data_IF_786732173807
#
_entry.id   IF_786732173807
#
_cell.length_a   1.000
_cell.length_b   1.000
_cell.length_c   1.000
_cell.angle_alpha   90.00
_cell.angle_beta   90.00
_cell.angle_gamma   90.00
#
_symmetry.space_group_name_H-M   'P 1'
#
loop_
_entity.id
_entity.type
_entity.pdbx_description
1 polymer ?
#
# COMPACT_ATOMS: atom_id res chain seq x y z
N UNK A 1 5.08 -25.69 -8.24
CA UNK A 1 3.47 -24.89 -7.34
C UNK A 1 2.54 -25.14 -7.64
N UNK A 2 1.42 -25.28 -6.90
CA UNK A 2 0.43 -25.38 -7.08
C UNK A 2 -0.57 -24.50 -7.10
N UNK A 3 -1.63 -24.06 -7.99
CA UNK A 3 -2.71 -23.05 -8.17
C UNK A 3 -2.83 -22.71 -6.36
N UNK A 4 -2.74 -20.99 -6.01
CA UNK A 4 -3.40 -20.49 -4.87
C UNK A 4 -4.41 -20.20 -4.66
N UNK A 5 -5.15 -19.84 -4.13
CA UNK A 5 -6.62 -19.22 -3.66
C UNK A 5 -6.40 -17.43 -3.86
N UNK A 6 -6.76 -17.37 -4.69
CA UNK A 6 -6.67 -15.34 -4.96
C UNK A 6 -7.58 -14.74 -3.79
N UNK A 7 -8.38 -15.41 -2.83
CA UNK A 7 -9.36 -15.12 -1.97
C UNK A 7 -8.42 -14.29 -0.49
N UNK A 8 -8.93 -13.15 -0.25
CA UNK A 8 -7.79 -12.60 0.85
C UNK A 8 -6.92 -11.25 -0.08
N UNK A 9 -6.76 -11.65 -1.00
CA UNK A 9 -5.98 -10.00 -2.11
C UNK A 9 -6.29 -9.02 -1.84
N UNK A 10 -5.41 -7.98 -1.47
CA UNK A 10 -5.65 -6.64 -0.94
C UNK A 10 -5.05 -5.38 -2.09
N UNK A 11 -5.54 -4.60 -2.42
CA UNK A 11 -5.35 -3.33 -2.81
C UNK A 11 -4.85 -2.20 -2.20
N UNK A 12 -3.92 -1.76 -1.70
CA UNK A 12 -3.61 -1.04 -0.98
C UNK A 12 -3.73 1.00 -1.48
N UNK A 13 -4.11 1.87 -1.22
CA UNK A 13 -3.57 3.35 -1.21
C UNK A 13 -2.58 4.22 -0.59
N UNK A 14 -1.78 4.17 -0.51
CA UNK A 14 -0.67 4.30 0.77
C UNK A 14 -0.96 3.16 1.65
N UNK A 15 -1.82 3.48 2.88
CA UNK A 15 -2.18 2.04 3.96
C UNK A 15 -3.13 1.70 3.85
N UNK A 16 -4.26 2.24 3.85
CA UNK A 16 -5.70 2.09 3.66
C UNK A 16 -6.36 0.88 2.44
N UNK A 17 -6.35 -0.04 2.91
CA UNK A 17 -6.92 -0.97 1.60
C UNK A 17 -8.47 -1.30 1.29
N UNK A 18 -8.62 -1.10 -0.04
CA UNK A 18 -9.71 -0.46 -0.48
C UNK A 18 -10.67 -1.87 -0.57
N UNK A 19 -12.04 -1.13 0.35
CA UNK A 19 -12.84 -2.26 0.97
C UNK A 19 -13.91 -2.89 -0.09
N UNK A 20 -14.41 -4.21 0.09
CA UNK A 20 -15.63 -4.76 -0.75
C UNK A 20 -15.27 -5.44 -2.02
N UNK A 21 -13.85 -5.38 -2.55
CA UNK A 21 -13.34 -5.89 -4.03
C UNK A 21 -13.73 -6.89 -4.16
N UNK A 22 -14.23 -7.07 -5.69
CA UNK A 22 -14.68 -8.57 -5.80
C UNK A 22 -13.25 -8.86 -6.61
N UNK A 23 -12.78 -7.91 -7.28
CA UNK A 23 -11.68 -8.77 -8.38
C UNK A 23 -10.61 -7.59 -8.48
N UNK A 24 -9.41 -7.96 -8.72
CA UNK A 24 -7.82 -7.10 -8.60
C UNK A 24 -7.43 -7.10 -9.80
N UNK A 25 -7.10 -6.82 -10.96
CA UNK A 25 -6.05 -6.70 -12.23
C UNK A 25 -4.57 -6.78 -11.86
N UNK A 26 -4.03 -8.33 -12.36
CA UNK A 26 -2.77 -7.66 -12.30
C UNK A 26 -1.97 -6.60 -12.99
N UNK A 27 -0.67 -6.65 -13.05
CA UNK A 27 -0.03 -5.49 -13.54
C UNK A 27 0.03 -6.38 -15.19
N UNK A 28 -0.05 -5.30 -16.15
CA UNK A 28 0.33 -5.58 -17.31
C UNK A 28 1.58 -5.02 -18.19
N UNK A 29 2.96 -5.64 -17.45
CA UNK A 29 3.99 -4.80 -18.19
C UNK A 29 3.81 -5.28 -19.73
N UNK A 30 4.16 -4.17 -20.33
CA UNK A 30 3.95 -4.45 -22.09
C UNK A 30 5.97 -3.69 -22.30
N UNK A 31 5.96 -3.76 -23.09
CA UNK A 31 7.60 -3.06 -23.66
C UNK A 31 7.77 -2.55 -25.35
N UNK A 32 7.85 -1.65 -25.36
CA UNK A 32 7.97 -1.17 -26.84
C UNK A 32 9.29 -1.87 -27.84
N UNK A 33 8.97 -2.37 -29.03
CA UNK A 33 10.26 -2.91 -29.77
C UNK A 33 10.62 -1.62 -30.87
N UNK A 34 11.95 -1.81 -30.76
CA UNK A 34 12.22 -1.27 -31.59
C UNK A 34 12.97 -2.15 -32.89
N UNK A 35 12.79 -2.03 -34.26
CA UNK A 35 13.54 -2.84 -34.86
C UNK A 35 15.09 -2.61 -35.25
N UNK A 36 16.13 -3.64 -35.31
CA UNK A 36 17.69 -3.34 -35.87
C UNK A 36 18.37 -3.55 -36.79
N UNK A 37 17.23 -4.40 -37.43
CA UNK A 37 17.84 -5.53 -38.54
C UNK A 37 18.92 -4.35 -39.57
N UNK A 38 20.20 -5.18 -40.06
CA UNK A 38 21.01 -4.58 -40.70
C UNK A 38 21.36 -5.06 -41.92
N UNK A 39 22.14 -4.91 -42.86
CA UNK A 39 22.08 -5.34 -44.20
C UNK A 39 22.92 -7.10 -43.60
N UNK A 40 23.96 -6.59 -42.71
CA UNK A 40 24.37 -8.34 -42.77
C UNK A 40 23.49 -9.12 -42.06
N UNK A 41 22.22 -8.93 -41.50
CA UNK A 41 21.42 -9.83 -41.20
C UNK A 41 21.08 -11.26 -42.67
N UNK A 42 22.49 -11.80 -43.14
CA UNK A 42 22.14 -13.04 -43.67
C UNK A 42 20.95 -14.19 -43.91
N UNK A 43 20.65 -14.48 -42.42
CA UNK A 43 19.72 -15.29 -42.50
C UNK A 43 18.29 -14.88 -42.08
N UNK A 44 17.93 -13.63 -43.06
CA UNK A 44 16.81 -13.14 -43.11
C UNK A 44 15.17 -13.12 -42.03
N UNK A 45 15.92 -13.11 -40.74
CA UNK A 45 15.71 -12.80 -39.41
C UNK A 45 15.75 -11.06 -39.53
N UNK A 46 14.37 -10.52 -38.91
CA UNK A 46 14.28 -9.24 -38.06
C UNK A 46 15.09 -9.41 -36.73
N UNK A 47 16.12 -8.73 -36.71
CA UNK A 47 16.30 -8.32 -35.20
C UNK A 47 15.70 -6.84 -34.44
N UNK A 48 15.24 -7.60 -33.56
CA UNK A 48 14.93 -5.97 -32.69
C UNK A 48 15.60 -5.66 -31.04
N UNK A 49 15.60 -4.45 -30.69
CA UNK A 49 15.97 -4.43 -29.29
C UNK A 49 15.01 -3.70 -28.92
N UNK A 50 14.33 -3.90 -27.15
CA UNK A 50 14.10 -3.64 -26.18
C UNK A 50 13.96 -2.14 -26.03
N UNK A 51 12.72 -1.02 -26.21
CA UNK A 51 12.27 0.09 -26.10
C UNK A 51 11.81 0.72 -24.74
N UNK A 52 11.05 1.38 -24.12
CA UNK A 52 10.68 1.58 -23.28
C UNK A 52 9.26 0.92 -22.55
N UNK A 53 9.14 0.57 -21.10
CA UNK A 53 8.39 -0.43 -20.83
C UNK A 53 7.46 0.85 -20.18
N UNK A 54 6.86 -0.04 -20.47
CA UNK A 54 5.00 0.50 -19.62
C UNK A 54 4.67 -0.54 -18.67
N UNK A 55 4.43 -0.04 -17.46
CA UNK A 55 4.06 -1.00 -16.46
C UNK A 55 2.20 -1.26 -16.77
N UNK A 56 1.74 -0.81 -17.58
CA UNK A 56 0.46 -1.61 -17.60
C UNK A 56 -0.78 -0.09 -17.03
N UNK A 57 -1.72 -1.03 -16.97
CA UNK A 57 -2.69 -0.12 -15.76
C UNK A 57 -3.00 -1.58 -15.28
N UNK A 58 -3.90 -1.51 -14.25
CA UNK A 58 -4.47 -2.24 -12.87
C UNK A 58 -5.91 -1.83 -12.56
N UNK A 59 -6.59 -2.93 -13.08
CA UNK A 59 -8.51 -2.60 -12.94
C UNK A 59 -8.27 -3.14 -11.57
N UNK A 60 -9.36 -2.61 -11.16
CA UNK A 60 -10.42 -3.18 -9.80
C UNK A 60 -11.85 -2.90 -10.09
N UNK A 61 -12.88 -3.97 -9.50
CA UNK A 61 -14.03 -3.72 -9.31
C UNK A 61 -14.47 -4.72 -8.23
N UNK A 62 -15.88 -4.23 -7.70
CA UNK A 62 -16.50 -4.87 -6.55
C UNK A 62 -17.61 -3.70 -6.23
N UNK A 63 -17.98 -4.08 -5.09
CA UNK A 63 -19.47 -2.97 -4.34
C UNK A 63 -19.12 -1.34 -3.92
N UNK A 64 -19.88 -0.31 -4.04
CA UNK A 64 -19.35 0.78 -3.61
C UNK A 64 -20.04 0.73 -2.09
N UNK A 65 -18.80 1.21 -1.22
CA UNK A 65 -19.28 1.59 -0.14
C UNK A 65 -18.65 2.80 0.43
N UNK A 66 -19.90 3.88 0.83
CA UNK A 66 -19.80 4.95 0.94
C UNK A 66 -19.09 5.14 2.95
N UNK A 67 -19.08 4.18 3.35
CA UNK A 67 -18.11 4.05 4.93
C UNK A 67 -16.68 4.27 4.70
N UNK A 68 -16.22 3.54 3.51
CA UNK A 68 -14.97 3.46 3.36
C UNK A 68 -13.97 4.81 2.90
N UNK A 69 -13.94 5.14 3.71
CA UNK A 69 -13.76 6.77 3.62
C UNK A 69 -12.27 6.85 3.56
N UNK A 70 -11.44 5.65 3.67
CA UNK A 70 -10.06 5.81 3.59
C UNK A 70 -9.36 5.17 1.98
N UNK A 71 -10.42 4.15 1.62
CA UNK A 71 -9.77 3.45 0.37
C UNK A 71 -11.15 4.07 -0.51
N UNK A 72 -11.91 3.51 -0.86
CA UNK A 72 -12.63 3.73 -1.82
C UNK A 72 -12.80 5.36 -2.31
N UNK A 73 -13.00 6.43 -1.18
CA UNK A 73 -12.71 7.77 -1.18
C UNK A 73 -11.74 8.33 -1.40
N UNK A 74 -10.40 7.47 -0.94
CA UNK A 74 -9.00 7.66 -1.78
C UNK A 74 -8.75 8.00 -2.43
N UNK A 75 -9.27 6.95 -2.93
CA UNK A 75 -9.25 6.55 -4.85
C UNK A 75 -9.97 7.66 -5.38
N UNK A 76 -11.16 8.30 -5.14
CA UNK A 76 -11.86 9.09 -5.88
C UNK A 76 -11.00 10.32 -5.48
N UNK A 77 -10.57 10.76 -4.43
CA UNK A 77 -9.45 12.23 -4.22
C UNK A 77 -9.08 12.41 -5.03
N UNK A 78 -7.38 10.43 -5.30
CA UNK A 78 -6.46 10.83 -6.00
C UNK A 78 -6.72 10.82 -7.82
N UNK A 79 -8.28 10.66 -7.74
CA UNK A 79 -8.32 10.56 -9.21
C UNK A 79 -8.73 12.71 -9.41
N UNK A 80 -9.21 12.88 -8.85
CA UNK A 80 -9.37 14.42 -8.66
C UNK A 80 -8.42 15.60 -8.59
N UNK A 81 -7.54 15.02 -7.38
CA UNK A 81 -6.02 15.21 -7.55
C UNK A 81 -4.97 15.28 -8.83
N UNK A 82 -5.02 14.04 -9.63
CA UNK A 82 -4.62 13.29 -10.35
C UNK A 82 -2.94 13.14 -10.01
N UNK A 83 -2.90 13.11 -8.46
CA UNK A 83 -1.44 12.69 -8.09
C UNK A 83 -0.95 11.71 -8.41
N UNK A 84 0.27 11.47 -8.22
CA UNK A 84 1.08 10.42 -8.45
C UNK A 84 1.28 9.98 -7.35
N UNK A 85 0.51 8.13 -6.61
CA UNK A 85 0.33 8.22 -5.30
C UNK A 85 1.15 6.59 -5.36
N UNK A 86 1.90 5.79 -4.46
CA UNK A 86 2.30 4.79 -4.27
C UNK A 86 0.96 3.95 -4.04
N UNK A 87 0.99 3.01 -4.82
CA UNK A 87 -0.15 1.41 -4.28
C UNK A 87 0.37 0.70 -4.18
N UNK A 88 -0.19 -0.41 -3.43
CA UNK A 88 0.44 -1.79 -3.37
C UNK A 88 -0.93 -3.00 -3.07
N UNK A 89 -0.49 -4.16 -4.38
CA UNK A 89 -1.48 -5.14 -4.14
C UNK A 89 -0.45 -6.47 -2.88
N UNK A 90 -1.27 -6.83 -2.05
CA UNK A 90 -0.82 -7.90 -1.23
C UNK A 90 -1.97 -9.21 -1.81
N UNK A 91 -0.76 -10.35 -2.44
CA UNK A 91 -1.39 -11.47 -2.52
C UNK A 91 -1.19 -12.61 -1.13
N UNK A 92 -2.33 -13.20 -1.10
CA UNK A 92 -2.96 -14.08 0.22
C UNK A 92 -1.46 -15.20 0.47
N UNK A 93 -0.90 -15.45 -0.69
CA UNK A 93 0.24 -16.06 -0.59
C UNK A 93 1.93 -15.77 -0.09
N UNK A 94 1.73 -14.35 0.30
CA UNK A 94 2.89 -13.50 0.65
C UNK A 94 3.36 -12.83 -0.65
N UNK A 95 3.32 -12.89 -2.07
CA UNK A 95 3.79 -11.95 -2.91
C UNK A 95 2.90 -10.35 -2.67
N UNK A 96 3.89 -9.87 -3.36
CA UNK A 96 3.11 -8.30 -3.46
C UNK A 96 3.72 -7.16 -4.64
N UNK A 97 2.98 -6.45 -5.39
CA UNK A 97 3.36 -5.54 -6.40
C UNK A 97 3.09 -4.18 -5.54
N UNK A 98 4.74 -3.46 -5.94
CA UNK A 98 4.39 -2.46 -5.22
C UNK A 98 4.77 -1.41 -6.45
N UNK A 99 3.71 -0.10 -6.19
CA UNK A 99 4.02 0.86 -7.76
C UNK A 99 3.45 1.72 -7.61
N UNK A 100 3.80 2.84 -8.00
CA UNK A 100 3.64 4.14 -8.20
C UNK A 100 2.40 4.22 -9.25
N UNK A 101 1.34 5.07 -9.34
CA UNK A 101 0.30 5.54 -10.46
C UNK A 101 -0.34 6.58 -10.31
N UNK A 102 -1.03 6.66 -11.34
CA UNK A 102 -2.02 7.64 -11.24
C UNK A 102 -3.42 6.87 -11.39
N UNK A 103 -4.70 7.80 -10.83
CA UNK A 103 -6.61 7.20 -11.02
C UNK A 103 -6.41 7.30 -12.30
N UNK A 104 -7.17 7.21 -13.38
CA UNK A 104 -7.66 7.11 -14.48
C UNK A 104 -8.99 7.32 -14.60
N UNK A 105 -9.53 6.10 -14.17
CA UNK A 105 -11.04 5.97 -14.00
C UNK A 105 -11.30 5.80 -12.76
N UNK A 106 -12.63 6.05 -12.22
CA UNK A 106 -13.81 5.47 -11.31
C UNK A 106 -15.04 5.47 -12.02
N UNK A 107 -15.89 4.42 -12.03
CA UNK A 107 -17.42 4.20 -12.13
C UNK A 107 -18.25 3.77 -11.11
N UNK A 108 -19.44 4.08 -10.76
CA UNK A 108 -19.96 3.36 -9.85
C UNK A 108 -21.36 3.39 -11.29
N UNK A 109 -21.86 2.06 -10.74
CA UNK A 109 -22.83 1.43 -11.35
C UNK A 109 -24.58 1.15 -10.39
N UNK A 110 -25.50 1.58 -10.65
CA UNK A 110 -26.45 0.85 -9.79
C UNK A 110 -28.01 0.59 -10.73
N UNK A 111 -28.50 -0.59 -10.54
CA UNK A 111 -29.13 -1.53 -11.22
C UNK A 111 -30.16 -1.74 -10.47
N UNK A 112 -31.60 -1.60 -10.58
CA UNK A 112 -32.74 -2.09 -9.72
C UNK A 112 -32.33 -3.17 -8.59
N UNK A 113 -31.97 -4.08 -9.59
CA UNK A 113 -32.19 -5.58 -8.27
C UNK A 113 -30.48 -5.71 -7.77
N UNK A 114 -29.55 -4.86 -8.51
CA UNK A 114 -28.22 -5.12 -7.94
C UNK A 114 -27.46 -4.56 -6.93
N UNK A 115 -26.78 -4.48 -5.96
CA UNK A 115 -26.17 -3.90 -5.61
C UNK A 115 -25.10 -2.97 -5.64
N UNK A 116 -25.19 -2.08 -5.59
CA UNK A 116 -24.46 -0.36 -6.41
C UNK A 116 -22.81 -0.96 -6.49
N UNK A 117 -22.38 -0.90 -8.22
CA UNK A 117 -20.75 -1.73 -8.49
C UNK A 117 -19.94 -0.68 -8.10
N UNK A 118 -18.83 -0.80 -7.98
CA UNK A 118 -17.65 0.42 -7.93
C UNK A 118 -16.59 -0.16 -8.44
N UNK A 119 -15.76 0.46 -9.84
CA UNK A 119 -14.93 0.19 -10.71
C UNK A 119 -14.13 0.99 -10.75
N UNK A 120 -12.77 0.95 -10.35
CA UNK A 120 -11.63 1.66 -10.87
C UNK A 120 -10.31 1.15 -11.72
N UNK A 121 -9.76 2.47 -12.26
CA UNK A 121 -8.51 2.25 -13.11
C UNK A 121 -7.35 3.05 -12.34
N UNK A 122 -6.16 2.02 -12.64
CA UNK A 122 -4.39 2.91 -12.13
C UNK A 122 -3.57 2.55 -13.46
N UNK A 123 -3.43 3.77 -13.57
CA UNK A 123 -1.86 3.85 -14.90
C UNK A 123 -0.91 3.84 -13.77
N UNK A 124 -0.15 2.53 -14.15
CA UNK A 124 1.31 2.54 -13.69
C UNK A 124 1.87 3.33 -14.69
N UNK A 125 2.98 4.09 -13.16
CA UNK A 125 4.00 5.51 -13.71
C UNK A 125 5.66 4.82 -12.92
N UNK A 126 5.85 4.28 -13.81
CA UNK A 126 7.20 4.04 -13.70
C UNK A 126 7.36 2.40 -13.22
N UNK A 127 8.59 1.90 -12.78
CA UNK A 127 8.77 0.45 -12.59
C UNK A 127 8.54 -0.20 -11.34
N UNK A 128 7.23 -1.15 -11.53
CA UNK A 128 6.72 -1.54 -10.15
C UNK A 128 8.05 -2.60 -10.07
N UNK A 129 7.95 -2.69 -8.50
CA UNK A 129 8.36 -4.01 -7.82
C UNK A 129 7.84 -4.91 -7.60
N UNK A 130 8.30 -6.06 -7.89
CA UNK A 130 7.78 -7.32 -7.41
C UNK A 130 8.47 -8.23 -6.21
N UNK A 131 7.91 -7.97 -4.89
CA UNK A 131 7.97 -9.29 -3.71
C UNK A 131 7.55 -10.56 -3.99
N UNK A 132 8.38 -11.18 -3.73
CA UNK A 132 8.39 -12.64 -3.62
C UNK A 132 8.65 -13.00 -2.10
N UNK A 133 9.31 -12.70 -1.64
CA UNK A 133 9.57 -12.92 -0.11
C UNK A 133 8.79 -12.25 1.12
N UNK A 134 8.58 -12.12 2.27
CA UNK A 134 7.94 -11.24 3.09
C UNK A 134 9.13 -10.53 3.78
N UNK A 135 9.15 -9.55 4.09
CA UNK A 135 10.36 -8.81 4.77
C UNK A 135 10.27 -8.70 5.76
N UNK A 136 11.59 -9.04 6.46
CA UNK A 136 12.26 -9.30 7.70
C UNK A 136 11.18 -8.23 9.05
N UNK A 137 10.72 -7.17 8.40
CA UNK A 137 10.28 -6.94 9.47
C UNK A 137 10.99 -6.07 10.28
N UNK A 138 9.99 -4.93 11.27
CA UNK A 138 11.08 -4.15 12.44
C UNK A 138 11.28 -4.74 13.09
N UNK A 139 12.41 -4.71 13.74
CA UNK A 139 13.25 -4.88 15.17
C UNK A 139 12.91 -4.44 16.05
N UNK A 140 12.26 -3.26 16.29
CA UNK A 140 11.81 -2.29 17.62
C UNK A 140 10.82 -1.48 17.14
N UNK A 141 10.06 -1.59 17.99
CA UNK A 141 8.33 -0.80 17.67
C UNK A 141 8.52 -0.05 19.71
N UNK A 142 8.59 1.60 19.44
CA UNK A 142 8.11 2.12 20.66
C UNK A 142 7.25 3.43 20.51
N UNK A 143 6.44 4.05 21.35
CA UNK A 143 5.78 5.13 21.17
C UNK A 143 6.04 5.74 22.50
N UNK A 144 6.18 6.96 22.65
CA UNK A 144 6.79 7.99 23.74
C UNK A 144 5.74 9.11 23.75
N UNK A 145 5.23 9.29 24.93
CA UNK A 145 4.33 9.92 25.43
C UNK A 145 4.01 9.78 26.80
N UNK A 146 3.26 11.03 27.84
CA UNK A 146 2.74 11.06 28.70
C UNK A 146 1.74 9.76 28.99
N UNK A 147 2.23 8.71 29.98
CA UNK A 147 1.11 7.46 29.95
C UNK A 147 1.24 6.45 28.38
N UNK A 148 0.48 5.67 28.65
CA UNK A 148 0.57 4.83 27.69
C UNK A 148 1.50 3.70 27.55
N UNK A 149 1.08 2.14 27.22
CA UNK A 149 1.82 1.07 27.04
C UNK A 149 1.21 0.47 25.88
N UNK A 150 2.25 -0.19 24.66
CA UNK A 150 2.16 -0.61 23.96
C UNK A 150 1.35 -2.36 24.12
N UNK A 151 0.54 -2.95 24.14
CA UNK A 151 -0.08 -4.49 24.43
C UNK A 151 -0.18 -4.71 23.17
N UNK A 152 -0.49 -5.74 22.45
CA UNK A 152 0.74 -6.92 23.57
C UNK A 152 2.38 -5.90 23.41
N UNK A 153 3.23 -6.63 23.88
CA UNK A 153 4.44 -6.40 23.50
C UNK A 153 5.15 -6.44 22.46
N UNK A 154 5.96 -5.61 21.78
CA UNK A 154 6.48 -5.73 20.57
C UNK A 154 6.63 -7.08 20.42
N UNK A 155 6.53 -7.65 18.88
CA UNK A 155 6.61 -8.94 18.01
C UNK A 155 6.68 -8.29 16.66
N UNK A 156 7.72 -8.72 15.97
CA UNK A 156 7.78 -8.48 14.91
C UNK A 156 6.53 -9.19 13.58
N UNK A 157 6.31 -10.76 14.36
CA UNK A 157 5.08 -10.97 13.67
C UNK A 157 3.95 -10.79 13.89
N UNK A 158 3.47 -10.28 15.17
CA UNK A 158 2.49 -9.57 15.10
C UNK A 158 1.63 -8.19 14.48
N UNK A 159 0.78 -8.52 13.91
CA UNK A 159 0.27 -7.15 13.01
C UNK A 159 0.02 -5.96 13.68
N UNK A 160 -0.93 -6.38 14.51
CA UNK A 160 -1.76 -5.12 15.70
C UNK A 160 -1.46 -4.93 17.06
N UNK A 161 -1.91 -4.17 16.95
CA UNK A 161 -1.25 -3.81 18.88
C UNK A 161 -2.50 -2.22 19.21
N UNK A 162 -2.36 -2.14 20.33
CA UNK A 162 -3.12 -0.71 21.34
C UNK A 162 -2.01 -0.53 21.98
N UNK A 163 -1.86 1.10 21.66
CA UNK A 163 -0.53 2.08 22.44
C UNK A 163 -2.09 2.66 23.51
N UNK A 164 -2.22 2.71 24.80
CA UNK A 164 -3.64 2.64 25.52
C UNK A 164 -3.10 2.99 26.87
N UNK A 165 -4.06 4.21 27.74
CA UNK A 165 -3.41 4.70 28.40
C UNK A 165 -2.68 6.15 28.16
N UNK A 166 -2.79 6.83 26.98
CA UNK A 166 -2.58 7.82 27.02
C UNK A 166 -2.64 9.78 27.37
N UNK A 167 -2.14 9.69 28.10
CA UNK A 167 -2.52 11.23 28.82
C UNK A 167 -1.99 12.62 27.85
N UNK A 168 -1.08 12.63 27.22
CA UNK A 168 -0.53 13.23 26.69
C UNK A 168 -0.96 13.60 25.41
N UNK A 169 -1.07 15.38 24.75
CA UNK A 169 -1.85 15.68 23.91
C UNK A 169 -1.02 15.33 22.44
N UNK A 170 0.19 14.69 22.77
CA UNK A 170 0.80 13.85 21.52
C UNK A 170 1.95 13.03 21.79
N UNK A 171 1.94 12.28 20.88
CA UNK A 171 3.15 10.74 20.56
C UNK A 171 4.09 10.89 19.87
N UNK A 172 4.97 10.59 20.06
CA UNK A 172 6.03 10.09 18.96
C UNK A 172 6.26 8.68 19.09
N UNK A 173 6.48 8.20 17.70
CA UNK A 173 6.59 6.85 16.83
C UNK A 173 8.26 6.47 16.66
N UNK A 174 8.76 5.62 17.54
CA UNK A 174 10.29 5.10 16.78
C UNK A 174 9.84 4.08 16.55
N UNK A 175 10.36 3.59 15.26
CA UNK A 175 10.30 2.62 14.77
C UNK A 175 11.80 1.64 14.19
N UNK A 176 12.69 1.01 14.43
CA UNK A 176 13.73 0.26 13.84
C UNK A 176 13.64 -1.07 13.25
N UNK A 177 14.48 -0.62 11.91
CA UNK A 177 14.48 -1.95 11.00
C UNK A 177 15.99 -1.65 9.95
N UNK A 178 16.22 -2.61 9.52
CA UNK A 178 17.90 -2.88 8.69
C UNK A 178 16.94 -2.86 6.99
N UNK A 179 17.40 -1.84 6.53
CA UNK A 179 17.78 -2.15 4.51
C UNK A 179 16.10 -1.89 4.41
N UNK A 180 14.90 -1.52 5.21
CA UNK A 180 13.86 -1.13 4.91
C UNK A 180 13.47 0.35 4.57
N UNK A 181 12.79 0.72 4.00
CA UNK A 181 11.94 1.80 3.99
C UNK A 181 10.73 1.87 4.82
N UNK A 182 10.97 2.78 5.98
CA UNK A 182 9.28 2.62 7.37
C UNK A 182 8.40 3.87 6.82
N UNK A 183 7.10 3.73 6.43
CA UNK A 183 6.21 4.57 6.14
C UNK A 183 5.50 4.68 7.44
N UNK A 184 4.90 5.66 8.10
CA UNK A 184 4.28 6.12 8.63
C UNK A 184 2.90 7.04 7.92
N UNK A 185 1.22 6.06 8.73
CA UNK A 185 0.67 7.03 8.22
C UNK A 185 -0.63 6.80 9.60
N UNK A 186 -1.32 8.07 9.47
CA UNK A 186 -2.06 8.41 10.59
C UNK A 186 -3.99 8.45 10.46
N UNK A 187 -4.73 7.58 10.85
CA UNK A 187 -5.60 7.22 10.31
C UNK A 187 -5.96 7.57 8.53
N UNK A 188 -4.97 6.63 8.21
CA UNK A 188 -4.90 6.22 6.36
C UNK A 188 -4.32 7.65 5.69
N UNK A 189 -4.07 8.30 6.61
CA UNK A 189 -3.45 9.60 5.78
C UNK A 189 -1.49 9.30 5.98
N UNK A 190 -0.88 9.37 5.08
CA UNK A 190 0.58 9.46 4.79
C UNK A 190 1.17 10.81 5.72
N UNK A 191 2.11 10.29 6.32
CA UNK A 191 2.97 11.58 7.50
C UNK A 191 4.01 11.73 6.81
N UNK A 192 5.24 10.35 7.48
CA UNK A 192 6.38 10.43 6.97
C UNK A 192 7.00 9.44 6.43
N UNK A 193 8.14 8.99 6.02
CA UNK A 193 8.80 8.45 5.97
C UNK A 193 9.82 8.59 7.49
N UNK A 194 10.10 7.43 8.13
CA UNK A 194 10.96 7.18 9.67
C UNK A 194 12.31 6.98 8.77
N UNK A 195 13.29 7.81 9.42
CA UNK A 195 14.52 7.18 9.80
C UNK A 195 14.63 5.77 11.10
N UNK A 196 15.31 5.14 10.60
CA UNK A 196 15.24 3.83 11.31
C UNK A 196 15.53 4.83 12.94
N UNK A 197 15.18 4.23 14.28
CA UNK A 197 15.46 4.02 15.33
C UNK A 197 15.29 5.37 15.40
N UNK A 198 14.90 6.98 14.60
CA UNK A 198 14.51 7.51 15.28
C UNK A 198 13.22 8.07 15.48
N UNK A 199 12.76 9.04 16.47
CA UNK A 199 11.31 8.98 16.22
C UNK A 199 10.86 10.18 15.68
N UNK A 200 9.69 9.68 14.98
CA UNK A 200 8.85 10.42 14.26
C UNK A 200 8.26 12.34 14.57
N UNK A 201 8.29 12.90 13.80
CA UNK A 201 7.45 14.14 14.02
C UNK A 201 6.36 13.75 15.14
N UNK A 202 5.60 15.07 16.09
CA UNK A 202 4.90 14.59 16.83
C UNK A 202 3.49 14.52 16.06
N UNK A 203 2.83 13.18 16.44
CA UNK A 203 1.67 12.64 16.23
C UNK A 203 0.74 13.19 17.16
N UNK A 204 0.20 14.43 16.71
CA UNK A 204 -1.49 15.05 17.50
C UNK A 204 -2.74 14.38 18.11
N UNK A 205 -2.96 14.08 19.73
CA UNK A 205 -4.33 13.75 20.20
C UNK A 205 -4.79 14.51 20.71
N UNK A 206 -5.63 15.48 20.15
CA UNK A 206 -5.54 16.96 21.27
C UNK A 206 -7.19 16.17 22.33
N UNK A 207 -7.65 15.35 22.41
CA UNK A 207 -8.49 14.81 22.95
C UNK A 207 -8.83 13.80 23.01
N UNK A 208 -9.64 12.90 24.15
CA UNK A 208 -9.64 11.66 24.39
C UNK A 208 -10.42 11.12 23.29
N UNK A 209 -9.93 10.35 22.78
CA UNK A 209 -10.34 9.73 21.94
C UNK A 209 -8.89 8.39 21.12
N UNK A 210 -9.57 7.78 19.80
CA UNK A 210 -8.53 7.13 19.22
C UNK A 210 -7.68 7.56 17.96
N UNK A 211 -6.04 7.12 17.76
CA UNK A 211 -6.31 7.47 16.15
C UNK A 211 -5.25 6.24 15.76
N UNK A 212 -5.85 5.28 14.32
CA UNK A 212 -5.16 4.39 14.18
C UNK A 212 -3.92 4.73 13.12
N UNK A 213 -2.74 4.10 13.90
CA UNK A 213 -1.31 4.44 13.12
C UNK A 213 -0.99 3.31 12.54
N UNK A 214 -0.77 3.15 11.07
CA UNK A 214 -0.19 2.16 10.02
C UNK A 214 0.96 2.19 9.53
N UNK A 215 2.15 1.55 9.78
CA UNK A 215 3.24 1.29 9.36
C UNK A 215 3.61 0.17 8.66
N UNK A 216 4.25 1.00 7.66
CA UNK A 216 4.31 0.12 6.60
C UNK A 216 5.80 -0.26 6.26
N UNK A 217 6.69 -1.13 6.51
CA UNK A 217 7.91 -1.64 6.62
C UNK A 217 8.19 -2.16 5.14
N UNK A 218 9.00 -1.79 4.13
CA UNK A 218 9.37 -2.11 2.94
C UNK A 218 10.92 -2.39 2.76
N UNK A 219 11.09 -3.96 3.01
CA UNK A 219 12.20 -3.68 1.94
C UNK A 219 12.62 -4.14 0.51
N UNK A 220 13.79 -3.88 -0.07
CA UNK A 220 13.34 -4.00 -1.70
C UNK A 220 13.64 -4.95 -2.48
N UNK A 221 12.38 -5.35 -3.11
CA UNK A 221 11.88 -6.32 -3.65
C UNK A 221 11.06 -7.80 -2.83
N UNK A 222 10.91 -7.38 -1.66
CA UNK A 222 10.20 -8.05 -0.61
C UNK A 222 8.70 -7.74 -0.25
N UNK A 223 7.84 -8.58 -0.07
CA UNK A 223 6.70 -7.65 0.95
C UNK A 223 6.71 -7.64 1.89
N UNK A 224 5.88 -6.30 2.03
CA UNK A 224 6.00 -5.40 3.42
C UNK A 224 5.56 -6.33 4.51
N UNK A 225 5.95 -5.73 5.40
CA UNK A 225 5.26 -5.96 6.91
C UNK A 225 4.59 -4.77 7.20
N UNK A 226 3.01 -5.01 7.46
CA UNK A 226 2.18 -3.92 8.06
C UNK A 226 1.81 -4.07 9.56
N UNK A 227 1.98 -3.01 10.04
CA UNK A 227 2.04 -2.86 11.75
C UNK A 227 1.22 -2.35 12.30
N UNK A 228 -0.19 -1.98 12.55
CA UNK A 228 -1.30 -1.46 13.00
C UNK A 228 -1.51 -0.67 14.54
N UNK A 229 -1.84 0.04 14.89
CA UNK A 229 -1.59 0.02 16.26
C UNK A 229 -3.13 1.51 16.37
N UNK A 230 -3.55 0.92 17.62
CA UNK A 230 -4.53 1.96 18.11
C UNK A 230 -3.98 2.92 19.07
N UNK A 231 -3.83 3.92 18.79
CA UNK A 231 -3.57 4.61 19.82
C UNK A 231 -4.78 5.39 20.50
N UNK A 232 -4.75 5.17 21.45
CA UNK A 232 -6.00 5.17 22.52
C UNK A 232 -5.56 6.66 23.59
N UNK A 233 -5.74 7.68 23.70
CA UNK A 233 -5.70 8.42 24.64
C UNK A 233 -6.94 8.68 25.81
N UNK A 234 -6.64 8.20 27.30
CA UNK A 234 -8.14 8.06 27.88
C UNK A 234 -8.08 9.22 29.02
N UNK A 235 -7.19 10.60 28.78
CA UNK A 235 -7.30 11.96 29.94
C UNK A 235 -6.68 12.69 28.84
#
# INVERSE_FOLDING_TARGET
>A
MTAQAALGTKILVGAASVADLTSIGGLELSADTKETTTLDSVDGYRTFMQGLKDGGEVSMSGYFNPADTTGQVALYNAFNSGALINFKILFPFGASWDFSGIVTNIKTGADLEDAVSFEGTIKVSGKPALGLTPSTGLSALTLTGTGGALTPAFNKDMPLYAFSGVTATSVTLTATGAGQTIALFVDGVFQQILTSGAASGAISIPAVGSKKLTIIANESSKAPKIYEITLVKTA
#
